data_IF_215446765704
#
_entry.id   IF_215446765704
#
_cell.length_a   1.000
_cell.length_b   1.000
_cell.length_c   1.000
_cell.angle_alpha   90.00
_cell.angle_beta   90.00
_cell.angle_gamma   90.00
#
_symmetry.space_group_name_H-M   'P 1'
#
loop_
_entity.id
_entity.type
_entity.pdbx_description
1 polymer ?
#
# COMPACT_ATOMS: atom_id res chain seq x y z
N UNK A 1 -6.81 -6.00 -23.65
CA UNK A 1 -6.53 -5.06 -23.58
C UNK A 1 -6.03 -4.63 -24.48
N UNK A 2 -6.13 -3.97 -25.43
CA UNK A 2 -4.94 -3.63 -26.87
C UNK A 2 -4.29 -2.55 -26.55
N UNK A 3 -3.01 -2.34 -26.25
CA UNK A 3 -2.01 -1.19 -26.25
C UNK A 3 -1.89 -0.53 -27.47
N UNK A 4 -2.49 0.67 -27.35
CA UNK A 4 -2.43 1.57 -28.90
C UNK A 4 -1.61 1.84 -28.89
N UNK A 5 -0.80 1.97 -29.97
CA UNK A 5 0.42 2.70 -30.42
C UNK A 5 0.18 3.85 -30.89
N UNK A 6 0.98 5.10 -30.38
CA UNK A 6 0.67 6.37 -30.30
C UNK A 6 1.72 6.78 -31.69
N UNK A 7 1.27 7.19 -33.07
CA UNK A 7 1.56 7.19 -34.56
C UNK A 7 1.92 9.09 -34.07
N UNK A 8 3.56 9.65 -34.18
CA UNK A 8 3.45 10.90 -34.49
C UNK A 8 3.15 11.59 -35.88
N UNK A 9 2.23 12.10 -35.98
CA UNK A 9 1.73 12.40 -37.19
C UNK A 9 2.51 14.73 -36.76
N UNK A 10 3.51 14.63 -37.93
CA UNK A 10 4.07 16.13 -37.78
C UNK A 10 3.44 16.83 -38.28
N UNK A 11 3.49 17.93 -37.80
CA UNK A 11 3.04 19.51 -38.23
C UNK A 11 4.26 20.41 -38.61
N UNK A 12 4.71 20.75 -39.90
CA UNK A 12 5.53 21.89 -40.51
C UNK A 12 4.39 23.22 -39.92
N UNK A 13 4.77 24.04 -39.16
CA UNK A 13 4.33 25.52 -39.25
C UNK A 13 5.17 26.35 -38.47
N UNK A 14 5.65 27.33 -38.98
CA UNK A 14 6.51 28.51 -38.00
C UNK A 14 5.32 29.35 -37.34
N UNK A 15 5.41 29.60 -35.97
CA UNK A 15 4.70 30.44 -35.60
C UNK A 15 5.64 30.84 -34.05
N UNK A 16 6.46 32.00 -33.76
CA UNK A 16 7.09 32.66 -33.00
C UNK A 16 6.08 32.44 -31.78
N UNK A 17 6.04 32.04 -30.88
CA UNK A 17 5.62 32.13 -29.47
C UNK A 17 6.61 31.93 -28.28
N UNK A 18 6.96 32.86 -27.07
CA UNK A 18 7.45 32.88 -26.29
C UNK A 18 6.22 31.84 -25.55
N UNK A 19 6.46 30.43 -25.63
CA UNK A 19 6.33 29.54 -24.52
C UNK A 19 7.64 30.09 -23.53
N UNK A 20 7.05 29.40 -22.21
CA UNK A 20 8.05 29.60 -21.10
C UNK A 20 8.64 28.12 -21.39
N UNK A 21 9.86 27.76 -21.26
CA UNK A 21 10.71 26.54 -21.59
C UNK A 21 10.17 26.54 -19.86
N UNK A 22 9.57 25.46 -19.72
CA UNK A 22 9.45 24.41 -18.54
C UNK A 22 10.35 24.03 -18.65
N UNK A 23 11.78 24.20 -17.39
CA UNK A 23 12.86 23.60 -17.65
C UNK A 23 12.27 22.42 -16.63
N UNK A 24 12.00 20.86 -17.17
CA UNK A 24 11.80 19.88 -16.32
C UNK A 24 13.06 19.88 -15.78
N UNK A 25 12.92 19.96 -14.49
CA UNK A 25 14.38 19.87 -13.56
C UNK A 25 14.30 18.13 -13.36
N UNK A 26 15.48 17.96 -14.54
CA UNK A 26 16.02 16.77 -14.16
C UNK A 26 16.92 16.37 -13.23
N UNK A 27 15.99 15.92 -12.05
CA UNK A 27 16.32 15.46 -10.62
C UNK A 27 17.14 14.08 -11.10
N UNK A 28 18.38 14.56 -10.78
CA UNK A 28 19.70 13.58 -11.31
C UNK A 28 19.53 12.05 -10.05
N UNK A 29 18.05 11.67 -10.27
CA UNK A 29 17.60 10.91 -9.13
C UNK A 29 18.40 9.39 -9.73
N UNK A 30 19.49 9.09 -9.64
CA UNK A 30 20.00 8.16 -10.35
C UNK A 30 19.08 6.46 -8.91
N UNK A 31 17.94 6.11 -9.56
CA UNK A 31 17.10 5.37 -9.10
C UNK A 31 16.87 4.50 -10.38
N UNK A 32 17.54 3.38 -9.90
CA UNK A 32 16.63 2.28 -10.80
C UNK A 32 15.18 2.33 -11.42
N UNK A 33 14.46 2.22 -12.46
CA UNK A 33 13.15 2.07 -12.62
C UNK A 33 12.85 1.15 -12.22
N UNK A 34 11.94 1.14 -11.51
CA UNK A 34 10.60 0.11 -11.11
C UNK A 34 10.21 -0.93 -12.29
N UNK A 35 10.98 -1.91 -12.00
CA UNK A 35 10.25 -3.12 -12.78
C UNK A 35 8.47 -3.49 -12.71
N UNK A 36 7.55 -3.42 -13.26
CA UNK A 36 6.18 -4.23 -13.13
C UNK A 36 6.92 -5.27 -12.69
N UNK A 37 5.93 -5.90 -11.26
CA UNK A 37 5.39 -7.67 -11.70
C UNK A 37 4.09 -7.88 -11.47
N UNK A 38 3.79 -9.64 -11.58
CA UNK A 38 2.67 -9.88 -11.43
C UNK A 38 2.52 -10.81 -9.76
N UNK A 39 1.71 -10.82 -9.19
CA UNK A 39 1.37 -11.70 -8.13
C UNK A 39 0.34 -12.45 -8.51
N UNK A 40 0.46 -14.15 -8.14
CA UNK A 40 -0.65 -15.09 -8.50
C UNK A 40 -1.41 -15.33 -7.60
N UNK A 41 -2.83 -15.38 -8.09
CA UNK A 41 -2.95 -16.07 -6.74
C UNK A 41 -3.14 -17.19 -6.13
N UNK A 42 -2.85 -16.69 -4.13
CA UNK A 42 -2.51 -17.93 -3.41
C UNK A 42 -3.76 -18.37 -2.42
N UNK A 43 -3.43 -19.66 -1.73
CA UNK A 43 -4.55 -19.58 -0.57
C UNK A 43 -4.62 -18.74 0.30
N UNK A 44 -5.53 -18.02 0.72
CA UNK A 44 -5.73 -17.15 2.16
C UNK A 44 -5.48 -17.55 3.12
N UNK A 45 -5.17 -17.18 4.24
CA UNK A 45 -4.45 -17.51 5.37
C UNK A 45 -5.62 -17.75 6.76
N UNK A 46 -4.90 -18.95 7.31
CA UNK A 46 -5.91 -19.73 7.89
C UNK A 46 -5.24 -20.34 9.14
N UNK A 47 -5.41 -19.47 10.05
CA UNK A 47 -4.46 -18.90 11.43
C UNK A 47 -5.29 -20.57 12.09
N UNK A 48 -4.47 -21.15 13.08
CA UNK A 48 -4.79 -21.80 13.83
C UNK A 48 -5.62 -21.16 15.00
N UNK A 49 -6.38 -22.30 15.94
CA UNK A 49 -7.19 -21.64 17.25
C UNK A 49 -5.66 -20.65 18.09
N UNK A 50 -6.11 -19.55 18.77
CA UNK A 50 -4.30 -18.97 19.41
C UNK A 50 -3.69 -18.12 18.55
N UNK A 51 -3.87 -17.97 17.21
CA UNK A 51 -2.52 -17.86 16.36
C UNK A 51 -2.94 -16.17 15.70
N UNK A 52 -1.59 -16.17 15.40
CA UNK A 52 -1.56 -15.18 13.83
C UNK A 52 -0.62 -15.26 12.85
N UNK A 53 -1.61 -15.30 11.68
CA UNK A 53 -0.84 -15.72 10.54
C UNK A 53 -0.43 -14.54 10.09
N UNK A 54 0.67 -14.45 8.96
CA UNK A 54 1.67 -13.41 8.62
C UNK A 54 1.92 -13.91 7.22
N UNK A 55 1.86 -13.01 5.94
CA UNK A 55 2.29 -13.32 4.84
C UNK A 55 2.93 -12.22 3.77
N UNK A 56 4.16 -11.90 3.82
CA UNK A 56 4.47 -10.66 3.11
C UNK A 56 4.39 -11.07 1.82
N UNK A 57 3.41 -10.08 1.10
CA UNK A 57 2.93 -10.27 -0.27
C UNK A 57 3.75 -9.37 -1.85
N UNK A 58 4.59 -8.19 -0.98
CA UNK A 58 4.93 -7.46 -1.85
C UNK A 58 5.89 -6.98 -0.54
N UNK A 59 7.53 -7.13 -0.91
CA UNK A 59 8.64 -6.43 0.18
C UNK A 59 8.58 -5.38 -0.53
N UNK A 60 9.10 -4.50 0.33
CA UNK A 60 9.72 -3.07 0.28
C UNK A 60 10.47 -2.83 -0.47
N UNK A 61 11.61 -3.89 -0.75
CA UNK A 61 12.72 -3.61 -1.70
C UNK A 61 11.69 -3.97 -3.41
N UNK A 62 11.32 -4.40 -3.45
CA UNK A 62 10.77 -4.84 -4.84
C UNK A 62 10.14 -3.45 -5.21
N UNK A 63 9.95 -2.70 -4.44
CA UNK A 63 9.18 -1.17 -4.70
C UNK A 63 10.07 0.19 -4.16
N UNK A 64 11.15 -0.29 -4.15
CA UNK A 64 11.81 0.66 -3.71
C UNK A 64 11.96 1.53 -2.77
N UNK A 65 10.76 0.79 -1.47
CA UNK A 65 10.62 1.38 -0.09
C UNK A 65 9.25 2.17 -0.46
N UNK A 66 8.78 2.26 -2.07
CA UNK A 66 7.48 2.94 -2.17
C UNK A 66 6.68 2.21 -1.42
N UNK A 67 6.49 1.12 -1.08
CA UNK A 67 5.09 0.53 -0.76
C UNK A 67 5.43 -1.17 -0.25
N UNK A 68 4.92 -1.54 1.25
CA UNK A 68 5.12 -3.00 1.36
C UNK A 68 3.70 -3.66 1.00
N UNK A 69 3.19 -4.72 0.89
CA UNK A 69 1.80 -5.48 1.31
C UNK A 69 2.05 -6.75 2.17
N UNK A 70 1.36 -6.65 3.37
CA UNK A 70 1.07 -7.36 3.63
C UNK A 70 -0.26 -8.82 3.84
N UNK A 71 -0.32 -9.75 3.88
CA UNK A 71 -1.63 -10.66 4.54
C UNK A 71 -1.45 -10.74 5.85
N UNK A 72 -2.92 -10.89 6.27
CA UNK A 72 -2.44 -11.31 7.88
C UNK A 72 -3.63 -11.90 8.12
N UNK A 73 -4.21 -13.55 9.05
CA UNK A 73 -4.89 -13.60 9.43
C UNK A 73 -4.67 -13.75 10.77
N UNK A 74 -5.72 -13.53 11.81
CA UNK A 74 -5.79 -13.14 13.17
C UNK A 74 -6.90 -13.91 13.61
N UNK A 75 -6.51 -14.93 14.72
CA UNK A 75 -7.44 -15.62 15.21
C UNK A 75 -8.14 -14.94 16.04
N UNK A 76 -9.51 -15.39 16.57
CA UNK A 76 -10.84 -14.91 17.80
C UNK A 76 -9.66 -14.81 18.50
N UNK A 77 -9.99 -13.78 19.19
CA UNK A 77 -9.67 -12.97 20.48
C UNK A 77 -8.15 -12.89 20.69
N UNK A 78 -6.84 -13.09 19.62
CA UNK A 78 -5.72 -12.87 18.98
C UNK A 78 -5.95 -11.21 18.82
N UNK A 79 -4.22 -10.65 19.47
CA UNK A 79 -3.82 -9.28 18.97
C UNK A 79 -2.53 -9.45 17.72
N UNK A 80 -2.71 -8.11 16.73
CA UNK A 80 -1.38 -8.19 16.14
C UNK A 80 -0.18 -7.39 16.97
N UNK A 81 0.61 -6.88 16.38
CA UNK A 81 1.29 -6.18 17.22
C UNK A 81 1.00 -5.36 18.05
N UNK A 82 1.89 -5.40 19.76
CA UNK A 82 1.62 -4.60 20.51
C UNK A 82 1.81 -3.29 20.11
N UNK A 83 0.77 -2.27 20.88
CA UNK A 83 0.76 -0.59 20.28
C UNK A 83 2.02 -0.19 19.84
N UNK A 84 2.53 -0.02 18.87
CA UNK A 84 3.67 1.09 18.39
C UNK A 84 3.25 2.02 17.15
N UNK A 85 4.10 2.81 17.28
CA UNK A 85 4.29 3.90 15.59
C UNK A 85 5.10 3.75 14.81
N UNK A 86 4.74 3.95 13.67
CA UNK A 86 6.14 4.15 12.71
C UNK A 86 6.61 5.45 12.40
N UNK A 87 7.31 5.27 12.84
CA UNK A 87 8.28 7.27 12.39
C UNK A 87 8.64 7.89 11.30
N UNK A 88 8.29 6.36 10.04
CA UNK A 88 8.12 7.45 8.37
C UNK A 88 7.49 6.28 7.31
N UNK A 89 6.38 5.54 8.01
CA UNK A 89 5.24 4.76 6.91
C UNK A 89 3.80 4.81 7.36
N UNK A 90 3.32 5.16 6.60
CA UNK A 90 1.63 5.37 6.77
C UNK A 90 1.28 3.78 6.26
N UNK A 91 0.13 3.73 7.19
CA UNK A 91 -0.42 2.18 6.55
C UNK A 91 -2.08 1.86 6.45
N UNK A 92 -2.49 1.19 5.61
CA UNK A 92 -3.64 1.22 5.21
C UNK A 92 -3.88 -0.33 5.23
N UNK A 93 -5.32 -0.42 6.03
CA UNK A 93 -5.73 -1.90 6.06
C UNK A 93 -7.06 -2.23 4.99
N UNK A 94 -7.09 -3.08 4.57
CA UNK A 94 -8.49 -3.47 3.81
C UNK A 94 -8.88 -5.29 4.37
N UNK A 95 -10.14 -4.92 5.15
CA UNK A 95 -10.57 -6.06 5.67
C UNK A 95 -11.54 -6.83 4.39
N UNK A 96 -11.01 -8.28 4.24
CA UNK A 96 -11.18 -9.41 3.65
C UNK A 96 -12.82 -10.01 3.94
N UNK A 97 -11.99 -10.73 5.40
CA UNK A 97 -13.06 -10.89 6.24
C UNK A 97 -13.14 -10.93 7.31
N UNK A 98 -14.58 -11.10 8.38
CA UNK A 98 -14.30 -10.92 9.41
C UNK A 98 -14.29 -9.41 9.93
N UNK A 99 -14.24 -9.10 11.07
CA UNK A 99 -14.14 -7.75 11.08
C UNK A 99 -12.77 -7.33 12.03
N UNK A 100 -12.37 -6.66 11.56
CA UNK A 100 -11.35 -6.48 12.56
C UNK A 100 -11.23 -5.11 13.72
N UNK A 101 -10.58 -4.74 14.60
CA UNK A 101 -10.71 -3.71 15.55
C UNK A 101 -9.23 -2.87 15.82
N UNK A 102 -9.32 -1.94 15.31
CA UNK A 102 -7.76 -1.19 15.19
C UNK A 102 -8.24 0.53 16.25
N UNK A 103 -7.17 0.38 17.01
CA UNK A 103 -6.76 1.33 17.76
C UNK A 103 -5.84 2.35 17.34
N UNK A 104 -5.73 3.69 17.15
CA UNK A 104 -5.13 4.82 16.70
C UNK A 104 -5.39 6.18 17.51
N UNK A 105 -4.29 6.10 18.30
CA UNK A 105 -4.63 7.01 19.22
C UNK A 105 -5.12 6.59 20.70
N UNK A 106 -6.63 7.34 20.78
CA UNK A 106 -7.38 6.93 21.78
C UNK A 106 -8.50 6.93 21.25
N UNK A 107 -8.63 6.37 19.93
CA UNK A 107 -10.17 6.07 19.18
C UNK A 107 -9.84 4.62 18.86
N UNK A 108 -10.97 3.74 18.77
CA UNK A 108 -11.48 2.68 18.67
C UNK A 108 -12.36 2.28 17.40
N UNK A 109 -12.15 1.69 16.29
CA UNK A 109 -12.63 1.45 14.96
C UNK A 109 -12.86 0.13 14.92
N UNK A 110 -14.17 -0.43 14.91
CA UNK A 110 -14.51 -1.60 13.93
C UNK A 110 -15.00 -1.38 12.44
N UNK A 111 -13.73 -2.32 11.77
CA UNK A 111 -13.96 -2.41 10.22
C UNK A 111 -14.17 -4.03 9.96
N UNK A 112 -15.66 -3.48 9.40
CA UNK A 112 -15.99 -5.06 8.78
C UNK A 112 -15.38 -5.32 7.40
N UNK A 113 -15.78 -6.32 6.98
CA UNK A 113 -15.53 -6.75 5.75
C UNK A 113 -15.76 -5.98 4.47
N UNK A 114 -15.01 -5.64 4.02
CA UNK A 114 -15.36 -4.76 2.98
C UNK A 114 -14.67 -2.83 2.81
N UNK A 115 -14.56 -2.89 4.40
CA UNK A 115 -14.13 -1.51 5.12
C UNK A 115 -12.48 -1.40 5.15
N UNK A 116 -12.49 -0.29 4.88
CA UNK A 116 -10.81 0.63 4.62
C UNK A 116 -10.64 1.14 6.12
N UNK A 117 -9.21 0.91 6.74
CA UNK A 117 -9.04 1.72 7.83
C UNK A 117 -6.94 2.65 7.52
N UNK A 118 -7.49 3.70 7.73
CA UNK A 118 -5.85 4.24 7.04
C UNK A 118 -5.30 4.94 8.53
N UNK A 119 -4.14 4.45 9.12
CA UNK A 119 -2.77 4.86 10.22
C UNK A 119 -1.87 5.83 9.57
N UNK A 120 -2.33 7.02 9.98
CA UNK A 120 -1.09 8.18 9.38
C UNK A 120 0.58 7.46 10.39
N UNK A 121 1.24 7.67 9.79
CA UNK A 121 2.87 7.63 10.71
C UNK A 121 2.59 8.77 12.04
N UNK A 122 3.47 8.32 12.81
CA UNK A 122 3.68 8.65 13.92
C UNK A 122 2.29 9.41 15.18
N UNK A 123 1.41 7.98 14.79
CA UNK A 123 0.48 8.06 15.75
C UNK A 123 0.52 6.55 16.33
N UNK A 124 0.20 6.66 17.86
CA UNK A 124 0.69 5.03 18.33
C UNK A 124 -0.70 4.42 17.85
N UNK A 125 -0.34 2.82 17.07
CA UNK A 125 -1.97 2.13 17.02
C UNK A 125 -1.49 0.49 17.45
N UNK A 126 -2.73 -0.05 17.09
CA UNK A 126 -2.35 -1.54 17.11
C UNK A 126 -3.90 -2.26 16.14
N UNK A 127 -4.22 -3.23 16.47
CA UNK A 127 -5.02 -4.14 15.74
C UNK A 127 -5.66 -5.43 16.40
N UNK A 128 -6.57 -5.79 16.16
CA UNK A 128 -7.11 -7.28 16.89
C UNK A 128 -7.84 -7.62 16.38
N UNK A 129 -8.69 -8.82 16.47
CA UNK A 129 -9.72 -9.70 16.59
C UNK A 129 -10.23 -10.11 17.46
N UNK A 130 -11.63 -9.31 17.99
CA UNK A 130 -12.15 -9.23 18.91
C UNK A 130 -12.92 -10.65 19.05
N UNK A 131 -13.17 -11.19 18.05
CA UNK A 131 -14.38 -12.82 18.36
C UNK A 131 -14.00 -13.63 17.18
#
# INVERSE_FOLDING_TARGET
MERRKFVTAGVLGFSLLNLPTFSLAQTNDKKEPLNPFYIPPTQALSPEPDNVDIRTIIHSKQTGKQISNVEVAVAPKQMGPSPHMHKDLDELMYVLEGTATVMIGEEIYEVQAGGWNFRPRRIVHSFWNAS
#
